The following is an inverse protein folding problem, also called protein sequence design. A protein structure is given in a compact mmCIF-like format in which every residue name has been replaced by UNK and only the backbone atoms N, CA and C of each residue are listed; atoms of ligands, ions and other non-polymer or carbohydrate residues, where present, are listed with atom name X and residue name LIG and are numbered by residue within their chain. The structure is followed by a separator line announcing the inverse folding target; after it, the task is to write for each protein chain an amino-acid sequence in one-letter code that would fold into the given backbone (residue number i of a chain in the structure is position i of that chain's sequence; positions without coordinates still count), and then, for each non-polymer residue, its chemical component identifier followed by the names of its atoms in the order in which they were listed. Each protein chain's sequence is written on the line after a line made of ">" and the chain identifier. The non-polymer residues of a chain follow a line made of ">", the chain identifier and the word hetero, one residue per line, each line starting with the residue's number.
data_IF_447425208467
#
_entry.id   IF_447425208467
#
_cell.length_a   1.000
_cell.length_b   1.000
_cell.length_c   1.000
_cell.angle_alpha   90.00
_cell.angle_beta   90.00
_cell.angle_gamma   90.00
#
_symmetry.space_group_name_H-M   'P 1'
#
loop_
_entity.id
_entity.type
_entity.pdbx_description
1 polymer ?
#
# COMPACT_ATOMS: atom_id res chain seq x y z
N UNK A 1 -0.19 -15.65 -15.56
CA UNK A 1 -1.42 -16.11 -15.44
C UNK A 1 -2.07 -16.35 -13.54
N UNK A 2 -1.58 -17.52 -13.45
CA UNK A 2 -1.42 -17.91 -12.22
C UNK A 2 -1.00 -16.93 -10.87
N UNK A 3 -0.18 -16.15 -11.22
CA UNK A 3 0.51 -15.06 -10.46
C UNK A 3 -0.39 -14.09 -10.29
N UNK A 4 -1.29 -13.73 -11.06
CA UNK A 4 -2.22 -12.20 -10.96
C UNK A 4 -3.38 -12.86 -10.33
N UNK A 5 -3.85 -14.37 -10.02
CA UNK A 5 -4.66 -14.32 -9.08
C UNK A 5 -4.70 -14.51 -7.68
N UNK A 6 -2.82 -14.41 -7.49
CA UNK A 6 -2.47 -14.35 -6.05
C UNK A 6 -2.76 -12.94 -5.58
N UNK A 7 -2.54 -11.69 -6.79
CA UNK A 7 -3.35 -10.51 -6.18
C UNK A 7 -4.32 -10.34 -5.67
N UNK A 8 -5.37 -10.76 -6.03
CA UNK A 8 -6.69 -10.68 -6.66
C UNK A 8 -6.78 -10.54 -4.71
N UNK A 9 -6.99 -11.45 -4.21
CA UNK A 9 -7.31 -11.89 -2.57
C UNK A 9 -6.44 -10.65 -2.25
N UNK A 10 -7.21 -9.93 -1.58
CA UNK A 10 -7.31 -8.89 -0.42
C UNK A 10 -7.94 -10.02 1.06
N UNK A 11 -6.56 -10.24 1.74
CA UNK A 11 -7.06 -11.35 2.53
C UNK A 11 -7.13 -10.80 3.64
N UNK A 12 -8.18 -12.09 4.18
CA UNK A 12 -8.92 -11.55 5.60
C UNK A 12 -8.26 -11.09 6.57
N UNK A 13 -6.62 -11.65 6.44
CA UNK A 13 -5.60 -11.34 7.53
C UNK A 13 -4.81 -10.13 6.79
N UNK A 14 -5.76 -9.24 5.97
CA UNK A 14 -5.31 -7.85 6.01
C UNK A 14 -6.56 -6.97 6.49
N UNK A 15 -7.27 -7.38 7.25
CA UNK A 15 -8.61 -6.37 7.96
C UNK A 15 -8.37 -5.89 9.07
N UNK A 16 -7.83 -4.31 9.45
CA UNK A 16 -7.54 -4.07 10.41
C UNK A 16 -8.98 -3.39 10.93
N UNK A 17 -10.26 -3.67 11.12
CA UNK A 17 -11.58 -2.83 11.41
C UNK A 17 -11.87 -1.29 11.36
N UNK A 18 -11.05 -0.84 10.55
CA UNK A 18 -11.02 0.65 10.23
C UNK A 18 -11.74 0.28 8.52
N UNK A 19 -12.68 1.15 9.14
CA UNK A 19 -13.28 0.69 7.76
C UNK A 19 -12.29 1.92 6.00
N UNK A 20 -12.21 2.87 6.34
CA UNK A 20 -11.38 3.58 5.65
C UNK A 20 -10.39 3.21 5.10
N UNK A 21 -9.89 2.78 6.01
CA UNK A 21 -8.31 2.24 5.78
C UNK A 21 -8.35 0.56 5.27
N UNK A 22 -9.50 0.10 5.68
CA UNK A 22 -9.58 -1.69 5.02
C UNK A 22 -9.82 -0.96 3.77
N UNK A 23 -11.01 -0.07 2.88
CA UNK A 23 -11.49 0.30 1.80
C UNK A 23 -9.92 0.58 0.71
N UNK A 24 -9.58 2.10 1.51
CA UNK A 24 -8.17 2.59 0.80
C UNK A 24 -6.69 1.11 0.47
N UNK A 25 -6.44 0.37 1.93
CA UNK A 25 -5.55 -0.87 1.21
C UNK A 25 -6.39 -1.72 0.17
N UNK A 26 -7.32 -1.87 0.18
CA UNK A 26 -8.04 -2.41 -1.51
C UNK A 26 -7.80 -1.66 -2.29
N UNK A 27 -7.46 -0.21 -2.96
CA UNK A 27 -7.73 0.15 -3.38
C UNK A 27 -6.27 0.58 -4.30
N UNK A 28 -4.91 0.24 -3.28
CA UNK A 28 -3.56 0.36 -3.23
C UNK A 28 -3.45 -1.32 -4.35
N UNK A 29 -4.12 -2.31 -3.67
CA UNK A 29 -3.75 -3.55 -4.29
C UNK A 29 -4.61 -3.91 -5.43
N UNK A 30 -5.62 -2.82 -5.81
CA UNK A 30 -6.40 -2.57 -6.99
C UNK A 30 -5.36 -1.87 -8.31
N UNK A 31 -4.44 -1.12 -7.49
CA UNK A 31 -3.65 -0.51 -8.81
C UNK A 31 -2.26 -1.14 -8.89
N UNK A 32 -1.83 -1.86 -7.67
CA UNK A 32 -0.75 -2.81 -8.16
C UNK A 32 -1.51 -3.88 -9.14
N UNK A 33 -2.51 -4.43 -9.16
CA UNK A 33 -2.95 -5.24 -10.38
C UNK A 33 -2.90 -4.72 -11.51
N UNK A 34 -3.32 -3.44 -11.67
CA UNK A 34 -3.56 -3.05 -12.68
C UNK A 34 -2.24 -2.76 -13.35
N UNK A 35 -1.47 -2.52 -12.74
CA UNK A 35 0.45 -2.24 -13.05
C UNK A 35 0.21 -3.65 -13.75
N UNK A 36 0.22 -4.69 -12.95
CA UNK A 36 0.59 -6.33 -13.52
C UNK A 36 -0.08 -6.69 -15.12
N UNK A 37 -1.42 -6.20 -14.97
CA UNK A 37 -2.46 -6.38 -16.02
C UNK A 37 -1.95 -5.24 -17.32
N UNK A 38 -0.78 -4.20 -16.67
CA UNK A 38 -0.36 -3.34 -18.12
C UNK A 38 0.71 -2.54 -17.58
N UNK A 39 1.64 -3.31 -17.88
CA UNK A 39 3.39 -2.95 -17.22
C UNK A 39 3.88 -1.90 -17.91
N UNK A 40 3.20 -1.43 -19.05
CA UNK A 40 3.53 -0.37 -20.04
C UNK A 40 3.04 0.78 -19.93
N UNK A 41 1.86 0.83 -18.52
CA UNK A 41 1.15 2.30 -18.57
C UNK A 41 1.71 2.83 -17.63
N UNK A 42 2.84 4.09 -17.77
CA UNK A 42 3.13 4.87 -16.78
C UNK A 42 2.03 6.09 -16.30
N UNK A 43 0.73 6.21 -16.31
CA UNK A 43 -0.24 6.69 -15.74
C UNK A 43 -0.60 5.63 -14.81
N UNK A 44 -0.53 4.22 -14.74
CA UNK A 44 -1.24 3.23 -14.14
C UNK A 44 0.09 3.57 -12.59
N UNK A 45 0.84 3.26 -13.02
CA UNK A 45 2.30 3.86 -11.75
C UNK A 45 2.07 5.42 -11.29
N UNK A 46 1.56 6.33 -11.93
CA UNK A 46 1.14 7.30 -11.09
C UNK A 46 0.03 7.72 -10.33
N UNK A 47 -1.10 7.08 -10.49
CA UNK A 47 -2.40 6.55 -9.79
C UNK A 47 -1.82 5.87 -8.91
N UNK A 48 -0.79 4.77 -8.62
CA UNK A 48 -0.57 3.98 -7.71
C UNK A 48 0.50 4.66 -6.84
N UNK A 49 1.19 5.36 -7.01
CA UNK A 49 1.51 6.73 -6.43
C UNK A 49 0.25 8.00 -5.38
N UNK A 50 -0.23 8.24 -6.23
CA UNK A 50 -1.42 8.98 -5.51
C UNK A 50 -2.06 8.50 -4.60
N UNK A 51 -2.83 7.06 -5.05
CA UNK A 51 -3.54 6.17 -3.89
C UNK A 51 -2.77 6.14 -2.84
N UNK A 52 -1.62 5.88 -3.15
CA UNK A 52 -0.74 5.49 -1.93
C UNK A 52 -0.43 6.58 -1.15
N UNK A 53 -0.12 7.68 -1.64
CA UNK A 53 -0.06 8.56 -0.70
C UNK A 53 -1.01 9.80 0.01
N UNK A 54 -2.44 9.70 -0.74
CA UNK A 54 -3.95 9.72 -0.38
C UNK A 54 -4.40 8.72 1.66
N UNK A 55 -3.96 7.24 1.03
CA UNK A 55 -3.93 6.38 2.29
C UNK A 55 -3.04 6.62 3.29
N UNK A 56 -1.91 7.12 3.12
CA UNK A 56 -0.75 7.59 4.13
C UNK A 56 -1.06 8.46 4.57
N UNK A 57 -1.92 9.76 4.42
CA UNK A 57 -2.37 11.04 4.53
C UNK A 57 -3.39 10.64 5.73
N UNK A 58 -4.48 10.15 5.08
CA UNK A 58 -4.96 9.60 6.01
C UNK A 58 -5.18 9.02 7.24
N UNK A 59 -4.09 7.91 6.96
CA UNK A 59 -3.44 6.73 8.55
C UNK A 59 -2.97 7.59 9.11
N UNK A 60 -1.81 8.55 8.71
CA UNK A 60 -0.88 9.27 9.44
C UNK A 60 -1.62 10.16 10.55
N UNK A 61 -2.78 10.63 9.77
CA UNK A 61 -3.63 11.64 10.35
C UNK A 61 -4.62 11.26 11.49
N UNK A 62 -4.71 9.97 11.44
CA UNK A 62 -5.31 9.22 12.35
C UNK A 62 -4.39 8.57 13.65
N UNK A 63 -3.45 8.70 13.23
CA UNK A 63 -2.20 8.09 14.06
C UNK A 63 -1.83 9.64 15.00
N UNK A 64 -1.77 10.14 14.19
CA UNK A 64 -1.39 11.83 14.72
C UNK A 64 -2.45 12.09 16.20
N UNK A 65 -4.20 12.34 15.81
CA UNK A 65 -4.80 12.64 16.39
C UNK A 65 -5.22 11.31 17.27
N UNK A 66 -4.69 10.13 17.74
CA UNK A 66 -4.84 9.25 18.70
C UNK A 66 -3.46 9.68 19.46
N UNK A 67 -2.27 10.28 19.12
CA UNK A 67 -1.16 10.34 19.84
C UNK A 67 -0.31 9.11 19.78
N UNK A 68 -0.42 8.29 18.93
CA UNK A 68 0.39 6.95 18.57
C UNK A 68 1.45 6.94 18.36
N UNK A 69 2.30 6.46 19.60
CA UNK A 69 3.66 6.61 19.83
C UNK A 69 4.78 6.02 18.95
N UNK A 70 4.72 5.06 18.07
CA UNK A 70 4.94 4.79 16.98
C UNK A 70 5.26 5.80 16.02
N UNK A 71 4.31 6.82 15.73
CA UNK A 71 3.65 7.45 14.20
C UNK A 71 5.31 8.38 13.79
N UNK A 72 6.17 8.43 14.12
CA UNK A 72 7.29 9.09 13.74
C UNK A 72 7.95 8.12 12.54
N UNK A 73 8.17 6.38 13.45
CA UNK A 73 9.04 5.47 12.52
C UNK A 73 8.07 5.45 11.20
N UNK A 74 6.52 5.19 11.84
CA UNK A 74 5.78 4.62 10.66
C UNK A 74 5.45 5.54 9.50
N UNK A 75 5.28 7.24 9.45
CA UNK A 75 5.28 7.58 8.25
C UNK A 75 6.83 7.85 7.81
N UNK A 76 8.01 7.25 8.45
CA UNK A 76 9.58 6.99 7.52
C UNK A 76 9.01 5.76 6.68
N UNK A 77 8.54 4.82 7.11
CA UNK A 77 8.35 3.76 6.17
C UNK A 77 7.64 3.79 5.30
N UNK A 78 6.59 5.12 5.32
CA UNK A 78 5.68 5.17 4.15
C UNK A 78 6.04 6.52 3.37
N UNK A 79 7.01 7.03 3.81
CA UNK A 79 8.04 7.79 2.98
C UNK A 79 8.61 7.23 2.19
N UNK A 80 9.57 6.07 2.44
CA UNK A 80 10.82 5.52 1.64
C UNK A 80 9.92 4.32 0.60
N UNK A 81 8.74 4.06 1.01
CA UNK A 81 7.59 3.60 0.06
C UNK A 81 7.34 4.23 -1.31
N UNK A 82 6.49 5.56 -0.61
CA UNK A 82 6.43 6.44 -2.11
C UNK A 82 7.79 6.75 -2.38
N UNK A 83 8.70 7.25 -2.11
CA UNK A 83 10.37 7.36 -2.51
C UNK A 83 10.48 6.31 -4.01
N UNK A 84 10.05 5.05 -3.44
CA UNK A 84 10.56 3.93 -4.63
C UNK A 84 9.42 3.52 -5.59
N UNK A 85 8.22 4.01 -5.28
CA UNK A 85 7.09 4.02 -6.24
C UNK A 85 7.56 5.15 -7.54
N UNK A 86 7.68 5.95 -6.50
CA UNK A 86 7.97 7.50 -7.64
C UNK A 86 9.18 7.16 -8.78
N UNK A 87 10.04 6.35 -8.05
CA UNK A 87 11.40 5.92 -8.96
C UNK A 87 10.58 5.11 -9.86
N UNK A 88 10.16 4.11 -10.04
CA UNK A 88 9.75 3.45 -10.95
C UNK A 88 9.44 3.67 -12.56
N UNK A 89 9.30 3.21 -13.57
CA UNK A 89 9.11 3.64 -14.83
C UNK A 89 8.86 2.09 -15.47
N UNK A 90 7.96 2.84 -16.47
CA UNK A 90 6.98 2.32 -17.61
C UNK A 90 8.28 1.46 -18.36
N UNK A 91 8.22 0.12 -18.67
CA UNK A 91 7.30 -1.08 -18.02
C UNK A 91 7.84 -1.24 -17.25
N UNK A 92 7.28 -1.61 -16.29
CA UNK A 92 7.50 -2.68 -14.67
C UNK A 92 7.90 -3.75 -15.40
N UNK A 93 8.91 -4.33 -14.76
CA UNK A 93 9.09 -5.50 -14.33
C UNK A 93 8.42 -6.27 -13.71
N UNK A 94 8.22 -7.77 -13.41
CA UNK A 94 7.94 -8.99 -12.45
C UNK A 94 8.31 -8.50 -11.10
N UNK A 95 9.77 -8.02 -10.82
CA UNK A 95 10.58 -7.65 -9.50
C UNK A 95 9.67 -6.33 -8.87
N UNK A 96 9.68 -5.39 -9.74
CA UNK A 96 8.86 -4.55 -9.09
C UNK A 96 7.89 -4.60 -8.70
N UNK A 97 6.55 -5.32 -9.34
CA UNK A 97 5.38 -6.00 -9.42
C UNK A 97 5.60 -6.52 -7.88
N UNK A 98 6.25 -7.51 -7.79
CA UNK A 98 6.60 -8.73 -6.97
C UNK A 98 6.86 -7.60 -5.40
N UNK A 99 7.91 -6.67 -5.38
CA UNK A 99 8.29 -6.28 -4.31
C UNK A 99 6.90 -5.49 -3.81
N UNK A 100 6.37 -4.29 -5.02
CA UNK A 100 5.18 -3.66 -4.38
C UNK A 100 4.46 -4.19 -3.91
N UNK A 101 3.85 -5.51 -4.11
CA UNK A 101 3.24 -6.39 -3.95
C UNK A 101 3.55 -7.35 -2.28
N UNK A 102 4.61 -7.73 -1.87
CA UNK A 102 5.64 -7.93 -0.80
C UNK A 102 5.34 -7.29 0.17
N UNK A 103 5.75 -5.91 -0.05
CA UNK A 103 5.94 -4.79 0.34
C UNK A 103 4.35 -4.27 1.53
N UNK A 104 3.21 -4.20 0.41
CA UNK A 104 1.92 -3.59 1.04
C UNK A 104 1.67 -4.83 2.16
N UNK A 105 2.01 -6.39 1.71
CA UNK A 105 1.18 -7.44 2.18
C UNK A 105 1.74 -7.10 4.10
N UNK A 106 3.40 -7.24 4.04
CA UNK A 106 4.13 -7.12 5.22
C UNK A 106 3.79 -5.57 5.59
N UNK A 107 4.17 -4.61 5.23
CA UNK A 107 3.74 -3.60 6.13
C UNK A 107 2.28 -3.52 6.44
N UNK A 108 0.99 -3.97 6.00
CA UNK A 108 -0.12 -4.35 6.48
C UNK A 108 -0.29 -4.90 7.73
N UNK A 109 0.71 -6.14 7.81
CA UNK A 109 0.69 -7.22 8.46
C UNK A 109 1.26 -6.90 9.87
N UNK A 110 2.64 -5.94 9.17
CA UNK A 110 3.98 -6.29 10.34
C UNK A 110 4.05 -5.05 11.46
N UNK A 111 3.08 -3.90 10.76
CA UNK A 111 3.40 -2.43 10.98
C UNK A 111 1.74 -2.24 11.15
N UNK A 112 1.11 -1.85 10.15
CA UNK A 112 -0.40 -1.37 10.27
C UNK A 112 -1.30 -1.91 12.01
N UNK A 113 -0.95 -3.34 11.47
CA UNK A 113 -1.65 -4.45 12.57
C UNK A 113 -1.35 -3.62 14.13
N UNK A 114 -0.27 -2.76 14.12
CA UNK A 114 0.46 -2.83 15.82
C UNK A 114 -1.05 -1.54 16.34
N UNK A 115 -1.14 -0.69 14.92
CA UNK A 115 -2.04 0.31 15.67
C UNK A 115 -3.59 -0.14 16.22
N UNK A 116 -3.66 -1.53 15.32
CA UNK A 116 -5.49 -2.34 15.42
C UNK A 116 -5.96 -1.65 16.98
N UNK A 117 -7.03 -1.35 17.36
CA UNK A 117 -7.78 -0.78 18.17
C UNK A 117 -6.93 0.17 19.46
N UNK A 118 -6.16 0.71 18.58
CA UNK A 118 -5.43 2.36 19.37
C UNK A 118 -5.68 3.60 18.46
N UNK A 119 -6.51 3.32 17.30
CA UNK A 119 -6.64 4.76 16.58
C UNK A 119 -8.03 5.07 17.28
#
# INVERSE_FOLDING_TARGET
>A
MQWLLSIITYDVFCVLQYDNIDTEHKAIFVCIFNCAKDPKSAPLITKLYDVTADHFTDEEGMMVRANYEDTANHKQIHKDFLAKIKSLKAPLDDASLAWAKQWLVGHIKGIDFKYKGKL
#
